data_IF_022910738281
#
_entry.id   IF_022910738281
#
_cell.length_a   1.000
_cell.length_b   1.000
_cell.length_c   1.000
_cell.angle_alpha   90.00
_cell.angle_beta   90.00
_cell.angle_gamma   90.00
#
_symmetry.space_group_name_H-M   'P 1'
#
loop_
_entity.id
_entity.type
_entity.pdbx_description
1 polymer ?
#
# COMPACT_ATOMS: atom_id res chain seq x y z
N UNK A 1 -41.11 -23.87 -15.17
CA UNK A 1 -39.75 -24.58 -14.81
C UNK A 1 -38.66 -23.84 -15.54
N UNK A 2 -38.16 -22.72 -14.61
CA UNK A 2 -37.34 -22.07 -15.58
C UNK A 2 -35.64 -22.39 -14.94
N UNK A 3 -34.93 -23.03 -15.69
CA UNK A 3 -33.50 -23.58 -16.04
C UNK A 3 -33.08 -21.96 -15.53
N UNK A 4 -32.56 -21.61 -14.36
CA UNK A 4 -31.36 -20.84 -14.34
C UNK A 4 -29.98 -21.19 -15.27
N UNK A 5 -29.53 -20.33 -15.61
CA UNK A 5 -28.45 -20.71 -16.61
C UNK A 5 -26.91 -20.15 -15.90
N UNK A 6 -26.28 -20.92 -15.44
CA UNK A 6 -25.14 -20.85 -14.38
C UNK A 6 -23.72 -19.98 -15.49
N UNK A 7 -23.97 -18.85 -15.07
CA UNK A 7 -23.06 -17.68 -15.52
C UNK A 7 -21.33 -17.94 -15.14
N UNK A 8 -21.06 -18.84 -16.32
CA UNK A 8 -19.50 -19.11 -15.93
C UNK A 8 -18.57 -17.63 -15.86
N UNK A 9 -17.76 -17.43 -14.76
CA UNK A 9 -17.36 -15.47 -14.78
C UNK A 9 -16.28 -16.03 -15.48
N UNK A 10 -15.75 -15.09 -16.20
CA UNK A 10 -14.53 -15.21 -17.24
C UNK A 10 -13.77 -14.50 -16.34
N UNK A 11 -12.21 -16.11 -17.00
CA UNK A 11 -10.84 -16.44 -15.90
C UNK A 11 -10.23 -14.77 -16.36
N UNK A 12 -9.44 -13.84 -15.13
CA UNK A 12 -9.12 -12.59 -15.23
C UNK A 12 -7.95 -12.40 -14.15
N UNK A 13 -7.00 -11.58 -14.01
CA UNK A 13 -6.08 -11.52 -13.28
C UNK A 13 -6.31 -11.43 -11.66
N UNK A 14 -7.40 -11.05 -11.63
CA UNK A 14 -8.03 -11.15 -10.18
C UNK A 14 -8.68 -12.20 -9.55
N UNK A 15 -9.31 -13.04 -10.09
CA UNK A 15 -10.05 -14.46 -10.22
C UNK A 15 -9.05 -15.70 -10.57
N UNK A 16 -7.90 -15.12 -10.97
CA UNK A 16 -7.17 -16.51 -11.47
C UNK A 16 -6.85 -17.78 -10.24
N UNK A 17 -6.21 -17.00 -9.51
CA UNK A 17 -5.90 -17.86 -8.29
C UNK A 17 -5.64 -16.80 -7.19
N UNK A 18 -5.89 -17.61 -5.45
CA UNK A 18 -6.29 -17.10 -4.58
C UNK A 18 -5.16 -17.23 -3.90
N UNK A 19 -4.48 -16.63 -2.96
CA UNK A 19 -3.56 -16.83 -2.22
C UNK A 19 -2.45 -15.73 -2.12
N UNK A 20 -1.59 -15.44 -1.19
CA UNK A 20 -0.61 -14.51 -0.92
C UNK A 20 0.31 -14.70 -1.64
N UNK A 21 0.78 -16.52 -2.07
CA UNK A 21 1.98 -16.70 -2.51
C UNK A 21 2.04 -16.75 -4.10
N UNK A 22 1.06 -17.17 -4.30
CA UNK A 22 -0.16 -17.09 -6.16
C UNK A 22 0.63 -15.30 -6.53
N UNK A 23 0.18 -14.24 -5.57
CA UNK A 23 0.18 -12.95 -5.86
C UNK A 23 2.23 -12.03 -5.58
N UNK A 24 2.85 -13.06 -4.58
CA UNK A 24 4.11 -12.52 -4.45
C UNK A 24 5.20 -13.14 -5.29
N UNK A 25 4.80 -14.60 -6.16
CA UNK A 25 5.45 -15.12 -7.19
C UNK A 25 4.89 -15.20 -8.24
N UNK A 26 4.06 -14.27 -8.74
CA UNK A 26 3.68 -14.25 -10.19
C UNK A 26 3.96 -13.38 -10.84
N UNK A 27 3.79 -14.09 -12.27
CA UNK A 27 4.67 -13.28 -13.52
C UNK A 27 3.92 -12.16 -14.72
N UNK A 28 2.79 -12.09 -14.02
CA UNK A 28 1.42 -11.30 -14.52
C UNK A 28 1.95 -10.00 -14.32
N UNK A 29 2.29 -9.05 -15.22
CA UNK A 29 2.59 -7.47 -15.61
C UNK A 29 1.37 -6.75 -14.76
N UNK A 30 -0.17 -7.00 -14.66
CA UNK A 30 -1.43 -6.71 -14.16
C UNK A 30 -1.01 -6.36 -12.84
N UNK A 31 -0.94 -7.26 -12.29
CA UNK A 31 -0.68 -7.99 -10.48
C UNK A 31 0.80 -7.41 -10.40
N UNK A 32 1.32 -7.61 -10.74
CA UNK A 32 2.98 -6.69 -10.43
C UNK A 32 2.81 -4.99 -10.26
N UNK A 33 1.91 -4.29 -11.34
CA UNK A 33 1.80 -3.17 -11.05
C UNK A 33 1.16 -3.08 -9.87
N UNK A 34 -0.23 -3.82 -9.38
CA UNK A 34 -0.91 -3.62 -8.48
C UNK A 34 -0.18 -4.02 -7.08
N UNK A 35 0.51 -4.86 -6.99
CA UNK A 35 1.30 -4.77 -5.89
C UNK A 35 2.07 -3.50 -5.76
N UNK A 36 2.74 -2.94 -7.02
CA UNK A 36 3.41 -1.87 -6.95
C UNK A 36 2.46 -0.25 -6.62
N UNK A 37 1.26 -0.55 -6.66
CA UNK A 37 0.78 0.65 -6.71
C UNK A 37 0.78 0.53 -5.31
N UNK A 38 0.27 -0.20 -4.54
CA UNK A 38 -0.41 -0.83 -2.63
C UNK A 38 0.59 -0.25 -2.24
N UNK A 39 2.29 -1.14 -2.81
CA UNK A 39 3.22 -0.90 -1.55
C UNK A 39 3.77 0.23 -1.94
N UNK A 40 3.87 1.42 -2.89
CA UNK A 40 4.47 2.90 -3.31
C UNK A 40 3.17 3.92 -2.27
N UNK A 41 2.14 3.52 -2.09
CA UNK A 41 1.02 4.03 -2.31
C UNK A 41 0.90 3.80 -0.68
N UNK A 42 1.74 2.87 -0.08
CA UNK A 42 1.31 2.42 1.67
C UNK A 42 3.04 3.25 2.04
N UNK A 43 4.02 2.82 1.60
CA UNK A 43 5.44 3.63 1.89
C UNK A 43 4.93 5.55 1.76
N UNK A 44 4.20 5.67 0.80
CA UNK A 44 4.08 6.84 0.57
C UNK A 44 3.51 7.97 1.66
N UNK A 45 2.26 6.72 2.60
CA UNK A 45 1.90 7.63 3.84
C UNK A 45 2.69 7.66 4.84
N UNK A 46 3.47 6.13 4.90
CA UNK A 46 4.47 6.21 5.85
C UNK A 46 5.43 7.48 5.98
N UNK A 47 5.95 8.04 4.90
CA UNK A 47 6.80 8.55 4.81
C UNK A 47 6.52 10.35 4.70
N UNK A 48 5.29 10.66 4.12
CA UNK A 48 4.39 11.88 4.38
C UNK A 48 3.79 11.72 6.19
N UNK A 49 3.46 11.04 6.71
CA UNK A 49 3.36 10.98 7.93
C UNK A 49 5.06 11.37 8.80
N UNK A 50 5.71 11.08 8.62
CA UNK A 50 7.36 11.49 9.18
C UNK A 50 7.57 12.85 8.95
N UNK A 51 7.34 13.25 7.70
CA UNK A 51 7.01 14.34 6.96
C UNK A 51 6.09 15.78 7.80
N UNK A 52 4.99 15.22 7.97
CA UNK A 52 3.94 15.43 8.65
C UNK A 52 4.64 16.13 10.46
N UNK A 53 5.32 15.28 11.05
CA UNK A 53 6.41 15.08 12.34
C UNK A 53 7.22 16.18 12.08
N UNK A 54 8.18 15.92 11.39
CA UNK A 54 9.29 17.12 10.88
C UNK A 54 8.46 18.67 11.45
N UNK A 55 7.18 18.48 10.19
CA UNK A 55 7.04 20.26 10.02
C UNK A 55 6.13 20.57 11.43
N UNK A 56 5.46 19.75 12.29
CA UNK A 56 5.18 20.06 13.63
C UNK A 56 6.28 20.20 14.73
N UNK A 57 7.17 19.64 14.61
CA UNK A 57 8.22 20.13 15.55
C UNK A 57 9.22 21.39 15.17
N UNK A 58 8.74 21.83 13.62
CA UNK A 58 9.48 23.01 13.00
C UNK A 58 8.28 24.28 13.25
N UNK A 59 6.80 23.80 13.62
CA UNK A 59 5.90 24.92 13.67
C UNK A 59 6.15 25.65 14.89
N UNK A 60 6.75 25.77 15.79
CA UNK A 60 7.65 26.49 17.23
C UNK A 60 8.71 26.47 16.95
N UNK A 61 9.40 27.37 17.16
CA UNK A 61 11.25 27.51 17.66
C UNK A 61 11.39 26.92 18.47
N UNK A 62 10.84 26.89 19.31
CA UNK A 62 11.02 25.54 20.48
C UNK A 62 10.47 24.57 20.00
N UNK A 63 11.85 23.44 20.17
CA UNK A 63 11.85 22.24 19.48
C UNK A 63 10.98 21.25 21.17
N UNK A 64 10.06 21.09 21.02
CA UNK A 64 8.96 20.73 22.60
C UNK A 64 8.26 18.93 22.02
N UNK A 65 8.42 18.28 20.89
CA UNK A 65 7.72 17.40 20.76
C UNK A 65 8.39 16.28 20.67
N UNK A 66 10.18 16.39 19.79
CA UNK A 66 10.80 15.81 19.57
C UNK A 66 12.27 15.75 20.11
N UNK A 67 13.19 14.68 20.64
CA UNK A 67 14.43 14.78 20.88
C UNK A 67 15.53 15.21 19.94
N UNK A 68 16.36 15.67 19.94
CA UNK A 68 17.61 15.59 18.62
C UNK A 68 18.09 14.84 17.79
N UNK A 69 18.10 13.49 18.46
CA UNK A 69 18.28 12.37 18.30
C UNK A 69 17.46 11.76 17.45
N UNK A 70 16.20 11.91 17.95
CA UNK A 70 14.95 11.33 17.52
C UNK A 70 14.54 12.01 15.79
N UNK A 71 14.66 13.02 15.91
CA UNK A 71 14.35 13.80 14.93
C UNK A 71 15.27 13.60 13.68
N UNK A 72 17.28 13.44 14.44
CA UNK A 72 18.17 13.17 13.12
C UNK A 72 17.80 11.67 12.48
N UNK A 73 17.27 11.27 13.19
CA UNK A 73 16.70 9.05 12.59
C UNK A 73 15.75 9.28 11.50
N UNK A 74 15.03 10.51 11.68
CA UNK A 74 13.50 10.50 10.41
C UNK A 74 13.77 10.71 9.40
#
# INVERSE_FOLDING_TARGET
MATTAVSVEPKNYINAEYGIRSWLFTTDHKRIALLYLVSITAMFFVGGFFALLIRLELLTPAGDLLLADTYNKM
#
